data_IF_493868438143
#
_entry.id   IF_493868438143
#
_cell.length_a   1.000
_cell.length_b   1.000
_cell.length_c   1.000
_cell.angle_alpha   90.00
_cell.angle_beta   90.00
_cell.angle_gamma   90.00
#
_symmetry.space_group_name_H-M   'P 1'
#
loop_
_entity.id
_entity.type
_entity.pdbx_description
1 polymer ?
#
# COMPACT_ATOMS: atom_id res chain seq x y z
N UNK A 1 -35.23 40.84 -25.60
CA UNK A 1 -35.67 39.69 -25.43
C UNK A 1 -35.24 38.95 -26.16
N UNK A 2 -33.96 37.55 -25.80
CA UNK A 2 -33.60 36.16 -26.62
C UNK A 2 -33.39 35.91 -27.87
N UNK A 3 -32.54 36.21 -28.41
CA UNK A 3 -32.56 35.09 -29.54
C UNK A 3 -30.64 35.52 -30.05
N UNK A 4 -30.56 34.15 -29.98
CA UNK A 4 -28.98 33.27 -30.43
C UNK A 4 -27.85 33.72 -29.97
N UNK A 5 -27.51 32.65 -29.19
CA UNK A 5 -26.37 31.99 -28.43
C UNK A 5 -25.83 30.91 -28.20
N UNK A 6 -26.35 29.89 -29.47
CA UNK A 6 -26.20 28.49 -28.44
C UNK A 6 -25.40 27.58 -30.18
N UNK A 7 -24.51 28.10 -30.58
CA UNK A 7 -23.55 27.19 -31.55
C UNK A 7 -22.26 27.44 -31.66
N UNK A 8 -21.54 27.56 -30.43
CA UNK A 8 -20.04 27.57 -30.61
C UNK A 8 -19.64 26.83 -29.41
N UNK A 9 -20.05 25.82 -28.75
CA UNK A 9 -19.40 25.23 -28.22
C UNK A 9 -18.93 24.07 -27.93
N UNK A 10 -19.58 23.26 -29.27
CA UNK A 10 -19.65 22.13 -29.60
C UNK A 10 -18.25 21.62 -31.30
N UNK A 11 -17.81 22.53 -31.40
CA UNK A 11 -16.32 22.27 -32.25
C UNK A 11 -15.33 22.46 -31.77
N UNK A 12 -15.18 22.16 -30.42
CA UNK A 12 -13.98 22.00 -29.85
C UNK A 12 -13.32 21.03 -29.26
N UNK A 13 -14.30 19.85 -29.23
CA UNK A 13 -13.69 18.47 -28.97
C UNK A 13 -12.94 18.20 -30.02
N UNK A 14 -12.02 17.61 -29.34
CA UNK A 14 -10.50 16.82 -30.36
C UNK A 14 -11.01 15.70 -30.14
N UNK A 15 -11.58 14.49 -31.41
CA UNK A 15 -11.85 13.10 -31.57
C UNK A 15 -11.12 12.64 -30.47
N UNK A 16 -10.87 12.46 -29.54
CA UNK A 16 -10.79 11.25 -29.18
C UNK A 16 -9.89 10.38 -29.68
N UNK A 17 -8.75 10.09 -29.93
CA UNK A 17 -8.12 9.08 -31.34
C UNK A 17 -8.62 7.68 -30.56
N UNK A 18 -9.87 6.84 -31.26
CA UNK A 18 -10.37 5.76 -30.67
C UNK A 18 -9.03 4.19 -31.11
N UNK A 19 -7.52 5.14 -31.29
CA UNK A 19 -6.38 4.33 -31.94
C UNK A 19 -5.54 4.14 -30.32
N UNK A 20 -6.38 3.04 -29.68
CA UNK A 20 -5.43 2.04 -28.69
C UNK A 20 -4.39 1.74 -30.22
N UNK A 21 -3.06 2.36 -29.60
CA UNK A 21 -2.18 1.62 -30.77
C UNK A 21 -1.67 0.85 -30.77
N UNK A 22 -1.88 -0.14 -31.85
CA UNK A 22 -1.80 -1.48 -31.67
C UNK A 22 -0.22 -2.15 -30.96
N UNK A 23 0.80 -1.00 -30.68
CA UNK A 23 1.78 -0.99 -29.93
C UNK A 23 1.40 -1.08 -28.35
N UNK A 24 0.52 -0.41 -27.98
CA UNK A 24 -0.18 0.07 -26.67
C UNK A 24 -1.20 -1.65 -26.70
N UNK A 25 -1.81 -2.01 -27.15
CA UNK A 25 -2.22 -3.25 -27.54
C UNK A 25 -1.34 -4.26 -27.52
N UNK A 26 -0.75 -4.53 -28.24
CA UNK A 26 0.53 -5.34 -27.83
C UNK A 26 1.76 -5.77 -26.26
N UNK A 27 2.09 -4.57 -26.15
CA UNK A 27 2.08 -4.33 -24.86
C UNK A 27 1.36 -4.59 -23.48
N UNK A 28 -0.22 -4.70 -23.48
CA UNK A 28 -0.84 -4.58 -22.61
C UNK A 28 -0.89 -7.05 -23.03
N UNK A 29 -1.31 -7.27 -24.14
CA UNK A 29 -1.20 -8.56 -24.33
C UNK A 29 0.01 -9.46 -23.87
N UNK A 30 1.13 -8.48 -23.94
CA UNK A 30 2.61 -9.30 -23.66
C UNK A 30 2.68 -9.16 -22.10
N UNK A 31 1.79 -8.21 -21.53
CA UNK A 31 2.09 -7.93 -20.12
C UNK A 31 1.04 -8.65 -19.41
N UNK A 32 0.18 -9.29 -20.09
CA UNK A 32 -1.32 -10.12 -20.08
C UNK A 32 -0.88 -11.56 -19.89
N UNK A 33 0.18 -12.01 -20.89
CA UNK A 33 0.71 -13.17 -21.17
C UNK A 33 1.63 -13.56 -19.73
N UNK A 34 2.85 -12.58 -19.65
CA UNK A 34 3.12 -12.53 -18.65
C UNK A 34 3.16 -12.77 -17.00
N UNK A 35 1.80 -12.43 -16.51
CA UNK A 35 1.20 -12.04 -15.94
C UNK A 35 0.38 -13.65 -15.24
N UNK A 36 -0.18 -14.10 -16.48
CA UNK A 36 -0.66 -15.24 -17.05
C UNK A 36 0.06 -16.27 -16.86
N UNK A 37 1.66 -16.59 -16.84
CA UNK A 37 2.64 -17.30 -16.81
C UNK A 37 3.22 -17.59 -14.87
N UNK A 38 2.84 -16.66 -14.91
CA UNK A 38 3.68 -16.04 -13.50
C UNK A 38 2.21 -17.05 -12.60
N UNK A 39 0.92 -15.70 -12.67
CA UNK A 39 0.08 -17.12 -12.48
C UNK A 39 -0.02 -18.80 -12.30
N UNK A 40 0.23 -19.08 -13.91
CA UNK A 40 0.19 -20.47 -13.99
C UNK A 40 1.27 -21.21 -13.11
N UNK A 41 2.50 -20.89 -12.73
CA UNK A 41 3.63 -21.08 -12.27
C UNK A 41 3.33 -21.35 -10.21
N UNK A 42 2.26 -20.55 -10.02
CA UNK A 42 1.55 -20.79 -8.72
C UNK A 42 0.25 -21.00 -7.99
N UNK A 43 -0.42 -21.59 -9.10
CA UNK A 43 -1.68 -22.20 -9.36
C UNK A 43 -2.62 -22.76 -8.14
N UNK A 44 -1.51 -24.06 -7.60
CA UNK A 44 -2.18 -25.05 -6.89
C UNK A 44 -1.99 -24.15 -5.29
N UNK A 45 -1.16 -23.83 -5.03
CA UNK A 45 -0.19 -23.75 -3.69
C UNK A 45 -1.07 -21.97 -3.19
N UNK A 46 -0.83 -21.35 -4.09
CA UNK A 46 -1.25 -19.64 -4.17
C UNK A 46 -3.47 -19.97 -4.08
N UNK A 47 -3.40 -20.70 -4.43
CA UNK A 47 -5.06 -20.75 -5.03
C UNK A 47 -5.69 -21.03 -3.50
N UNK A 48 -5.46 -21.97 -3.18
CA UNK A 48 -5.38 -22.98 -1.75
C UNK A 48 -5.31 -21.59 -0.60
N UNK A 49 -3.94 -21.30 -0.93
CA UNK A 49 -3.65 -20.22 0.08
C UNK A 49 -4.56 -18.99 0.22
N UNK A 50 -4.94 -18.57 -1.08
CA UNK A 50 -5.67 -17.40 -1.99
C UNK A 50 -7.14 -17.21 -0.56
N UNK A 51 -7.78 -18.68 -0.86
CA UNK A 51 -9.02 -19.24 -0.37
C UNK A 51 -9.15 -19.01 1.06
N UNK A 52 -7.66 -19.85 1.95
CA UNK A 52 -7.70 -20.05 3.26
C UNK A 52 -7.64 -18.47 4.33
N UNK A 53 -6.56 -17.97 2.90
CA UNK A 53 -6.90 -16.32 3.15
C UNK A 53 -7.68 -15.46 3.93
N UNK A 54 -8.80 -15.55 2.81
CA UNK A 54 -10.10 -15.11 2.76
C UNK A 54 -10.97 -15.65 3.41
N UNK A 55 -10.98 -16.72 4.04
CA UNK A 55 -11.83 -17.61 4.72
C UNK A 55 -11.08 -17.36 6.53
N UNK A 56 -9.89 -17.13 6.69
CA UNK A 56 -8.94 -17.31 8.04
C UNK A 56 -9.35 -15.74 8.48
N UNK A 57 -9.43 -14.68 7.53
CA UNK A 57 -9.50 -13.46 7.70
C UNK A 57 -11.05 -12.63 7.54
N UNK A 58 -11.91 -14.06 7.58
CA UNK A 58 -13.49 -13.64 7.61
C UNK A 58 -13.70 -13.66 9.41
N UNK A 59 -14.60 -12.92 9.47
CA UNK A 59 -15.34 -12.90 10.57
C UNK A 59 -16.01 -13.91 11.30
N UNK A 60 -16.90 -14.69 9.78
CA UNK A 60 -17.75 -15.63 10.03
C UNK A 60 -16.63 -16.96 10.74
N UNK A 61 -15.85 -17.01 10.37
CA UNK A 61 -14.74 -18.33 10.31
C UNK A 61 -15.11 -18.23 12.14
N UNK A 62 -14.57 -16.83 13.07
CA UNK A 62 -14.28 -16.73 14.61
C UNK A 62 -16.23 -17.17 14.54
N UNK A 63 -16.93 -16.78 14.52
CA UNK A 63 -18.20 -17.35 14.63
C UNK A 63 -18.55 -18.87 14.81
N UNK A 64 -18.00 -19.29 13.95
CA UNK A 64 -18.48 -20.98 13.39
C UNK A 64 -17.07 -21.44 14.67
N UNK A 65 -16.02 -21.15 15.23
CA UNK A 65 -15.29 -21.58 16.00
C UNK A 65 -15.94 -21.34 17.52
N UNK A 66 -16.77 -20.23 17.79
CA UNK A 66 -17.23 -20.26 19.21
C UNK A 66 -18.42 -21.64 18.58
N UNK A 67 -19.23 -21.37 17.92
CA UNK A 67 -20.44 -22.61 17.50
C UNK A 67 -19.87 -24.14 18.80
N UNK A 68 -18.56 -23.96 17.27
CA UNK A 68 -17.85 -25.67 17.17
C UNK A 68 -17.13 -25.69 18.76
N UNK A 69 -16.94 -24.52 20.13
CA UNK A 69 -15.95 -25.24 21.00
C UNK A 69 -17.73 -24.70 21.43
N UNK A 70 -18.75 -24.66 21.85
CA UNK A 70 -19.66 -24.62 22.45
C UNK A 70 -20.48 -25.85 22.59
N UNK A 71 -20.55 -26.14 20.69
CA UNK A 71 -21.15 -27.61 20.72
C UNK A 71 -20.13 -29.18 21.30
N UNK A 72 -19.09 -28.39 21.10
CA UNK A 72 -17.72 -29.73 21.85
C UNK A 72 -18.76 -29.42 23.06
N UNK A 73 -18.18 -28.53 24.37
CA UNK A 73 -18.18 -28.15 25.75
C UNK A 73 -19.44 -28.85 25.83
N UNK A 74 -20.82 -28.67 25.20
CA UNK A 74 -22.39 -29.22 25.43
C UNK A 74 -22.42 -30.66 25.40
N UNK A 75 -21.59 -31.30 24.07
CA UNK A 75 -21.42 -32.60 24.01
C UNK A 75 -21.04 -33.05 24.96
N UNK A 76 -19.59 -32.89 25.67
CA UNK A 76 -18.88 -33.52 26.36
C UNK A 76 -19.44 -33.05 28.14
N UNK A 77 -20.26 -32.06 28.28
CA UNK A 77 -20.94 -31.51 30.00
C UNK A 77 -22.63 -32.01 29.60
N UNK A 78 -23.29 -31.96 28.48
CA UNK A 78 -24.35 -32.57 28.69
C UNK A 78 -23.89 -34.25 28.22
N UNK A 79 -24.98 -35.21 28.74
CA UNK A 79 -24.53 -36.70 28.89
C UNK A 79 -25.79 -36.95 27.76
N UNK A 80 -25.85 -36.13 26.44
CA UNK A 80 -27.17 -35.90 26.03
C UNK A 80 -26.98 -37.43 24.76
N UNK A 81 -25.85 -38.04 24.93
CA UNK A 81 -25.86 -38.92 23.44
C UNK A 81 -25.55 -40.59 24.71
N UNK A 82 -25.40 -40.74 26.24
CA UNK A 82 -25.25 -41.93 26.94
C UNK A 82 -23.42 -42.44 26.45
N UNK A 83 -23.03 -41.61 25.55
CA UNK A 83 -21.56 -42.01 25.88
C UNK A 83 -20.62 -41.24 27.18
N UNK A 84 -19.58 -42.40 27.86
CA UNK A 84 -18.79 -41.73 28.89
C UNK A 84 -17.72 -40.48 28.27
N UNK A 85 -18.09 -39.71 28.95
CA UNK A 85 -16.96 -38.55 29.01
C UNK A 85 -15.79 -38.63 27.99
N UNK A 86 -16.02 -38.42 26.47
CA UNK A 86 -15.14 -38.32 25.88
C UNK A 86 -13.80 -37.85 25.87
N UNK A 87 -13.89 -36.28 26.58
CA UNK A 87 -12.69 -35.40 27.12
C UNK A 87 -12.96 -34.76 28.12
N UNK A 88 -12.47 -35.63 29.19
CA UNK A 88 -12.88 -35.31 30.80
C UNK A 88 -12.45 -33.76 31.13
N UNK A 89 -12.95 -32.84 32.22
CA UNK A 89 -12.22 -31.78 32.26
C UNK A 89 -11.02 -32.32 32.88
N UNK A 90 -9.83 -31.64 32.55
CA UNK A 90 -9.78 -30.73 32.01
C UNK A 90 -9.68 -30.03 30.14
N UNK A 91 -10.39 -30.88 29.43
CA UNK A 91 -10.58 -30.93 27.65
C UNK A 91 -8.96 -31.12 27.23
N UNK A 92 -8.10 -32.41 27.64
CA UNK A 92 -6.71 -32.17 26.81
C UNK A 92 -6.93 -32.48 25.06
N UNK A 93 -7.90 -32.68 24.95
CA UNK A 93 -8.05 -33.09 23.58
C UNK A 93 -8.09 -31.78 22.89
N UNK A 94 -9.33 -30.49 23.52
CA UNK A 94 -9.71 -29.76 23.03
C UNK A 94 -8.75 -28.73 23.17
N UNK A 95 -8.12 -28.36 24.08
CA UNK A 95 -6.85 -27.86 24.10
C UNK A 95 -5.86 -27.65 23.23
N UNK A 96 -5.67 -29.47 22.27
CA UNK A 96 -4.61 -29.40 21.87
C UNK A 96 -4.79 -29.33 20.21
N UNK A 97 -6.11 -29.05 20.00
CA UNK A 97 -6.74 -28.86 18.70
C UNK A 97 -6.48 -27.44 19.17
N UNK A 98 -7.05 -26.31 19.60
CA UNK A 98 -6.86 -25.06 19.33
C UNK A 98 -5.72 -24.66 19.62
N UNK A 99 -4.47 -25.35 20.68
CA UNK A 99 -2.96 -25.08 20.22
C UNK A 99 -2.39 -24.91 18.66
N UNK A 100 -3.15 -26.03 17.92
CA UNK A 100 -2.77 -26.13 16.77
C UNK A 100 -3.55 -25.59 15.77
N UNK A 101 -4.40 -25.12 16.05
CA UNK A 101 -5.42 -24.56 14.82
C UNK A 101 -5.01 -22.58 15.14
N UNK A 102 -4.38 -22.76 16.31
CA UNK A 102 -3.85 -21.02 16.50
C UNK A 102 -2.69 -21.13 15.91
N UNK A 103 -1.89 -21.42 16.04
CA UNK A 103 -0.19 -21.49 15.36
C UNK A 103 -0.69 -21.60 14.07
N UNK A 104 -1.28 -22.60 13.26
CA UNK A 104 -2.21 -22.37 11.98
C UNK A 104 -2.20 -20.90 11.41
N UNK A 105 -3.12 -20.64 11.98
CA UNK A 105 -4.03 -18.98 12.07
C UNK A 105 -2.70 -18.05 12.34
N UNK A 106 -1.87 -18.30 13.09
CA UNK A 106 -0.56 -17.20 13.26
C UNK A 106 0.55 -17.27 12.14
N UNK A 107 1.07 -18.50 11.36
CA UNK A 107 1.80 -18.48 10.89
C UNK A 107 0.96 -17.93 9.47
N UNK A 108 -0.50 -18.43 9.10
CA UNK A 108 -1.40 -17.88 7.97
C UNK A 108 -1.09 -16.74 7.96
N UNK A 109 -1.46 -15.44 9.21
CA UNK A 109 -1.43 -14.16 9.30
C UNK A 109 -0.35 -13.65 8.96
N UNK A 110 0.68 -13.97 8.89
CA UNK A 110 1.84 -13.51 9.04
C UNK A 110 2.46 -13.92 7.63
N UNK A 111 2.06 -15.05 6.81
CA UNK A 111 2.32 -15.10 5.33
C UNK A 111 1.20 -14.27 4.62
N UNK A 112 0.43 -13.82 5.30
CA UNK A 112 -0.92 -12.59 4.42
C UNK A 112 -0.09 -11.46 4.98
N UNK A 113 0.70 -11.26 5.75
CA UNK A 113 0.92 -9.72 6.47
C UNK A 113 2.37 -9.43 5.20
N UNK A 114 3.06 -10.53 5.27
CA UNK A 114 4.54 -10.65 4.31
C UNK A 114 4.36 -10.50 3.01
N UNK A 115 2.77 -10.95 2.31
CA UNK A 115 2.77 -10.39 0.89
C UNK A 115 2.41 -9.10 0.85
N UNK A 116 1.08 -8.71 1.93
CA UNK A 116 0.96 -7.08 1.86
C UNK A 116 1.78 -6.14 2.09
N UNK A 117 3.01 -6.61 2.77
CA UNK A 117 4.21 -5.72 2.74
C UNK A 117 5.11 -5.22 1.58
N UNK A 118 5.24 -6.71 0.90
CA UNK A 118 6.08 -6.37 -0.47
C UNK A 118 4.91 -5.91 -1.54
N UNK A 119 3.87 -5.81 -1.64
CA UNK A 119 2.57 -5.42 -2.17
C UNK A 119 3.08 -3.63 -2.37
N UNK A 120 2.84 -3.11 -0.54
CA UNK A 120 3.26 -1.70 -0.30
C UNK A 120 4.96 -1.15 -0.29
N UNK A 121 5.63 -1.96 -0.49
CA UNK A 121 7.13 -1.69 -0.83
C UNK A 121 6.83 -1.21 -1.94
N UNK A 122 6.45 -2.13 -3.45
CA UNK A 122 6.15 -1.86 -4.65
C UNK A 122 5.64 -0.57 -4.81
N UNK A 123 4.44 -0.31 -4.04
CA UNK A 123 3.33 0.77 -4.13
C UNK A 123 4.35 2.29 -3.83
N UNK A 124 5.44 1.88 -2.72
CA UNK A 124 5.80 3.18 -2.12
C UNK A 124 7.53 3.50 -3.06
N UNK A 125 7.85 2.72 -3.62
CA UNK A 125 8.65 2.77 -4.65
C UNK A 125 8.04 3.34 -6.52
N UNK A 126 7.04 3.01 -6.74
CA UNK A 126 6.34 3.42 -8.03
C UNK A 126 5.43 4.76 -7.06
N UNK A 127 5.26 5.26 -6.24
CA UNK A 127 4.62 6.64 -5.19
C UNK A 127 5.94 7.95 -5.47
N UNK A 128 7.03 7.09 -4.65
CA UNK A 128 8.21 8.31 -5.08
C UNK A 128 8.61 8.47 -6.18
N UNK A 129 8.70 7.80 -7.21
CA UNK A 129 9.33 8.29 -8.71
C UNK A 129 8.19 8.79 -9.62
N UNK A 130 7.11 8.88 -8.86
CA UNK A 130 6.24 9.43 -9.49
C UNK A 130 6.15 11.20 -8.70
N UNK A 131 6.39 10.79 -7.27
CA UNK A 131 6.50 11.82 -7.04
C UNK A 131 7.56 13.13 -6.99
N UNK A 132 8.71 12.16 -7.80
CA UNK A 132 9.70 12.80 -8.24
C UNK A 132 9.96 13.27 -9.45
N UNK A 133 8.82 13.14 -10.33
CA UNK A 133 8.83 13.04 -11.94
C UNK A 133 7.75 14.41 -11.82
N UNK A 134 6.98 14.29 -10.81
CA UNK A 134 5.77 15.33 -10.92
C UNK A 134 6.12 16.83 -10.08
N UNK A 135 7.28 16.55 -9.27
CA UNK A 135 8.21 17.72 -8.71
C UNK A 135 9.29 18.50 -10.27
N UNK A 136 9.52 17.44 -10.71
CA UNK A 136 9.99 18.19 -12.54
C UNK A 136 10.01 18.76 -13.21
N UNK A 137 8.61 18.11 -13.28
CA UNK A 137 7.69 18.76 -14.44
C UNK A 137 7.23 19.96 -13.99
N UNK A 138 6.34 20.22 -12.90
CA UNK A 138 6.03 21.07 -11.89
C UNK A 138 7.36 22.72 -11.89
N UNK A 139 8.71 21.82 -11.66
CA UNK A 139 9.59 23.28 -11.87
C UNK A 139 9.86 23.62 -13.24
N UNK A 140 10.04 22.12 -14.46
CA UNK A 140 9.75 22.58 -15.90
C UNK A 140 8.57 24.15 -16.34
N UNK A 141 7.49 23.69 -15.67
CA UNK A 141 6.23 24.42 -16.08
C UNK A 141 6.63 26.21 -15.46
N UNK A 142 7.09 26.27 -14.20
CA UNK A 142 7.53 27.45 -14.10
C UNK A 142 8.62 28.15 -14.52
N UNK A 143 9.49 27.09 -14.82
CA UNK A 143 10.67 27.75 -15.82
C UNK A 143 10.01 28.06 -17.17
N UNK A 144 9.26 27.23 -17.69
CA UNK A 144 8.56 27.99 -19.21
C UNK A 144 7.79 29.20 -18.32
N UNK A 145 6.93 29.38 -17.71
CA UNK A 145 6.06 30.49 -17.12
C UNK A 145 7.23 31.53 -17.15
N UNK A 146 8.30 31.58 -16.33
CA UNK A 146 9.08 32.24 -16.06
C UNK A 146 10.01 33.27 -17.89
N UNK A 147 9.90 32.12 -18.38
CA UNK A 147 10.40 32.32 -19.64
C UNK A 147 9.83 33.25 -20.60
N UNK A 148 8.41 32.79 -20.52
CA UNK A 148 7.67 33.68 -21.45
C UNK A 148 7.31 34.72 -20.49
N UNK A 149 7.00 34.96 -19.19
CA UNK A 149 7.22 36.14 -18.88
C UNK A 149 8.39 37.39 -19.04
N UNK A 150 9.95 36.49 -19.50
CA UNK A 150 10.76 37.72 -19.51
C UNK A 150 10.39 37.99 -20.84
N UNK A 151 9.96 36.99 -21.94
CA UNK A 151 9.88 37.58 -23.28
C UNK A 151 8.85 38.38 -23.73
N UNK A 152 7.51 38.77 -22.35
CA UNK A 152 6.33 39.61 -22.33
C UNK A 152 7.17 41.00 -21.88
N UNK A 153 8.02 41.31 -21.77
CA UNK A 153 8.64 42.46 -20.94
C UNK A 153 8.44 42.83 -19.56
N UNK A 154 7.06 41.61 -18.40
CA UNK A 154 6.77 41.73 -17.39
C UNK A 154 8.25 41.86 -16.39
N UNK A 155 8.47 42.91 -15.76
CA UNK A 155 9.94 42.95 -15.04
C UNK A 155 9.02 43.37 -13.38
N UNK A 156 7.89 43.78 -13.59
CA UNK A 156 7.95 44.46 -12.44
C UNK A 156 6.56 43.42 -11.44
N UNK A 157 6.18 42.65 -11.45
CA UNK A 157 5.60 41.82 -10.41
C UNK A 157 6.45 41.02 -9.73
N UNK A 158 7.01 41.55 -8.75
CA UNK A 158 7.50 41.11 -7.66
C UNK A 158 8.61 40.17 -7.83
N UNK A 159 9.73 40.66 -7.33
CA UNK A 159 11.14 39.35 -7.26
C UNK A 159 10.32 38.69 -5.61
N UNK A 160 9.53 37.33 -5.74
CA UNK A 160 8.34 36.78 -5.25
C UNK A 160 9.87 35.44 -4.91
N UNK A 161 10.61 36.03 -3.62
CA UNK A 161 11.60 35.15 -3.17
C UNK A 161 11.43 33.43 -3.09
N UNK A 162 9.87 33.56 -2.77
CA UNK A 162 9.43 32.02 -2.82
C UNK A 162 9.33 31.46 -4.22
N UNK A 163 9.03 31.90 -5.21
CA UNK A 163 8.95 31.27 -6.65
C UNK A 163 10.06 31.52 -7.12
N UNK A 164 11.14 32.33 -6.45
CA UNK A 164 12.64 32.07 -6.79
C UNK A 164 13.21 30.88 -6.14
N UNK A 165 12.98 30.50 -5.31
CA UNK A 165 13.53 29.15 -4.17
C UNK A 165 12.61 28.22 -4.69
N UNK A 166 11.24 28.04 -5.39
CA UNK A 166 10.58 27.04 -6.16
C UNK A 166 11.38 26.49 -7.54
N UNK A 167 11.60 27.68 -8.35
CA UNK A 167 12.08 27.12 -9.79
C UNK A 167 13.62 26.84 -9.49
N UNK A 168 14.05 26.75 -8.43
CA UNK A 168 15.47 26.17 -8.12
C UNK A 168 15.47 24.37 -8.23
N UNK A 169 15.65 23.55 -9.05
CA UNK A 169 16.02 22.52 -9.41
C UNK A 169 16.29 22.07 -8.19
N UNK A 170 15.68 21.34 -7.39
CA UNK A 170 16.25 20.65 -6.05
C UNK A 170 16.95 19.55 -6.29
N UNK A 171 18.46 18.80 -6.43
CA UNK A 171 18.76 17.79 -6.84
C UNK A 171 18.53 16.81 -6.10
N UNK A 172 18.11 15.30 -6.78
CA UNK A 172 17.23 14.46 -5.92
C UNK A 172 18.72 13.73 -4.76
N UNK A 173 19.73 13.78 -5.23
CA UNK A 173 20.97 13.44 -4.64
C UNK A 173 21.66 14.55 -3.45
N UNK A 174 21.21 15.64 -3.47
CA UNK A 174 21.22 16.39 -2.59
C UNK A 174 19.97 16.11 -1.38
N UNK A 175 19.06 15.86 -1.37
CA UNK A 175 18.51 15.52 -0.53
C UNK A 175 18.67 14.25 -0.17
N UNK A 176 18.96 13.01 -0.57
CA UNK A 176 19.34 11.55 -0.17
C UNK A 176 20.83 12.10 0.28
N UNK A 177 21.56 12.44 0.20
CA UNK A 177 23.09 13.05 0.96
C UNK A 177 22.65 13.44 2.19
N UNK A 178 21.81 14.47 2.08
CA UNK A 178 21.35 15.12 3.52
C UNK A 178 20.40 14.42 3.93
N UNK A 179 19.88 13.33 3.96
CA UNK A 179 18.79 12.40 4.97
C UNK A 179 19.95 11.55 5.89
N UNK A 180 20.76 10.52 4.34
CA UNK A 180 21.92 10.13 4.89
C UNK A 180 22.96 10.82 6.19
N UNK A 181 23.47 11.83 5.52
CA UNK A 181 23.99 12.22 6.64
C UNK A 181 23.03 12.68 8.35
N UNK A 182 21.52 13.01 7.89
CA UNK A 182 20.45 13.32 9.06
C UNK A 182 20.67 11.87 9.91
N UNK A 183 20.45 10.68 9.18
CA UNK A 183 20.90 9.50 10.01
C UNK A 183 21.68 9.15 10.82
N UNK A 184 23.39 9.27 9.93
CA UNK A 184 24.33 9.10 10.59
C UNK A 184 24.57 10.24 12.05
N UNK A 185 24.05 11.39 11.68
CA UNK A 185 23.75 11.93 12.57
C UNK A 185 23.34 11.83 13.95
N UNK A 186 22.46 10.79 13.66
CA UNK A 186 20.82 10.64 14.52
C UNK A 186 21.65 9.15 15.32
N UNK A 187 22.45 8.22 14.53
CA UNK A 187 23.12 7.16 14.93
C UNK A 187 24.25 7.80 15.95
N UNK A 188 25.26 8.43 15.59
CA UNK A 188 26.36 9.13 15.75
C UNK A 188 26.32 9.33 17.28
N UNK A 189 24.93 10.22 17.44
CA UNK A 189 24.68 11.03 18.52
C UNK A 189 24.85 9.89 20.05
N UNK A 190 25.65 9.44 20.70
CA UNK A 190 25.27 9.06 22.10
C UNK A 190 24.31 9.50 22.62
N UNK A 191 23.80 8.24 23.05
CA UNK A 191 22.25 8.78 23.57
C UNK A 191 22.17 9.70 24.86
N UNK A 192 22.08 11.15 24.80
CA UNK A 192 22.26 12.18 25.85
C UNK A 192 21.93 11.63 27.16
N UNK A 193 22.57 11.42 28.15
CA UNK A 193 22.34 11.13 29.29
C UNK A 193 20.95 11.45 29.91
N UNK A 194 19.53 11.01 29.93
CA UNK A 194 18.73 11.82 30.23
C UNK A 194 18.48 11.85 31.75
N UNK A 195 17.67 12.98 31.90
CA UNK A 195 17.63 14.17 33.14
C UNK A 195 17.52 13.63 34.53
N UNK A 196 16.94 11.99 34.49
CA UNK A 196 17.37 11.11 34.92
C UNK A 196 18.36 10.17 35.77
N UNK A 197 19.64 10.21 34.78
CA UNK A 197 20.85 9.85 35.02
C UNK A 197 21.88 11.16 35.58
N UNK A 198 21.62 12.43 34.76
CA UNK A 198 22.00 13.56 35.67
C UNK A 198 21.81 13.80 37.04
N UNK A 199 20.96 13.35 37.37
CA UNK A 199 20.26 13.65 38.71
C UNK A 199 20.48 12.73 39.64
N UNK A 200 21.19 11.60 39.52
CA UNK A 200 22.06 10.12 40.14
C UNK A 200 23.24 10.36 40.07
N UNK A 201 24.18 11.32 39.78
CA UNK A 201 25.05 11.36 39.74
C UNK A 201 25.55 12.73 40.59
#
# INVERSE_FOLDING_TARGET
MIQTCGGVLLAWCPAMPTLISEALRRNIDSIAELEQEFHRQRTTVACISDRITSIASSPLFFLGHIVWFVGWIVVNTCQCFGISHFDPYPFSFLGLCIAFEATLLSMFILMSQKRQTHQAEQWAHAGLQLGMLTEQETTKMLQMAQSIRYHLGMKRISEDRELQEMVKEIPILAIMQELERAFVANDAMPAMPTDQERRAA
#
